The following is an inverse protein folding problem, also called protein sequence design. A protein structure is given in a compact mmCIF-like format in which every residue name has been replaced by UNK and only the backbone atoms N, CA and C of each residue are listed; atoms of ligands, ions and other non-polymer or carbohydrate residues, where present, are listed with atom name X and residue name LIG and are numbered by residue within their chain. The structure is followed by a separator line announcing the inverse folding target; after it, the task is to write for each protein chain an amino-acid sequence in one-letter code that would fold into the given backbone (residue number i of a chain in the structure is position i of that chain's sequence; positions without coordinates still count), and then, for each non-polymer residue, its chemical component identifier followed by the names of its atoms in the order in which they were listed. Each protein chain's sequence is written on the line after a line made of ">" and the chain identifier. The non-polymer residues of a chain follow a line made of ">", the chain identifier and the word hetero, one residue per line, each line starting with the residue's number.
data_IF_720397468791
#
_entry.id   IF_720397468791
#
_cell.length_a   1.000
_cell.length_b   1.000
_cell.length_c   1.000
_cell.angle_alpha   90.00
_cell.angle_beta   90.00
_cell.angle_gamma   90.00
#
_symmetry.space_group_name_H-M   'P 1'
#
loop_
_entity.id
_entity.type
_entity.pdbx_description
1 polymer ?
#
# COMPACT_ATOMS: atom_id res chain seq x y z
N UNK A 1 7.93 16.28 14.31
CA UNK A 1 7.50 15.24 13.16
C UNK A 1 8.46 14.62 13.11
N UNK A 2 8.63 13.17 12.59
CA UNK A 2 9.39 12.33 12.07
C UNK A 2 9.47 12.27 10.85
N UNK A 3 11.13 12.47 10.69
CA UNK A 3 11.30 11.80 9.28
C UNK A 3 10.98 10.65 8.60
N UNK A 4 10.21 9.84 9.63
CA UNK A 4 9.81 8.67 9.23
C UNK A 4 8.12 8.62 8.62
N UNK A 5 7.40 9.95 8.79
CA UNK A 5 6.64 10.06 8.77
C UNK A 5 6.12 10.81 7.19
N UNK A 6 5.49 10.03 6.29
CA UNK A 6 5.55 10.84 4.87
C UNK A 6 4.69 11.22 4.34
N UNK A 7 3.75 11.09 6.15
CA UNK A 7 2.22 12.10 5.16
C UNK A 7 2.87 14.05 5.33
N UNK A 8 3.97 14.03 6.37
CA UNK A 8 4.30 14.94 6.55
C UNK A 8 5.80 15.54 5.49
N UNK A 9 6.11 16.65 4.94
CA UNK A 9 6.94 16.71 4.12
C UNK A 9 8.51 16.67 4.69
N UNK A 10 8.46 16.44 6.10
CA UNK A 10 9.82 15.90 6.81
C UNK A 10 10.24 14.49 6.41
N UNK A 11 9.13 13.69 5.90
CA UNK A 11 9.16 12.03 5.87
C UNK A 11 9.18 12.41 3.77
N UNK A 12 9.53 12.71 3.26
CA UNK A 12 9.24 13.20 1.95
C UNK A 12 10.82 12.54 1.82
N UNK A 13 11.83 12.75 1.79
CA UNK A 13 12.88 12.83 1.23
C UNK A 13 13.39 11.04 1.59
N UNK A 14 12.96 10.29 3.22
CA UNK A 14 13.23 8.88 3.36
C UNK A 14 12.51 8.15 2.97
N UNK A 15 10.94 8.58 2.00
CA UNK A 15 9.93 7.93 1.68
C UNK A 15 10.60 7.73 -0.08
N UNK A 16 10.81 8.65 -0.78
CA UNK A 16 11.41 8.48 -2.10
C UNK A 16 12.99 8.16 -1.69
N UNK A 17 13.71 7.99 -1.21
CA UNK A 17 14.70 7.21 -1.10
C UNK A 17 14.29 5.66 -0.80
N UNK A 18 13.63 5.03 0.10
CA UNK A 18 13.14 3.40 0.33
C UNK A 18 12.56 3.19 -0.90
N UNK A 19 11.48 4.09 -1.59
CA UNK A 19 11.06 3.32 -2.83
C UNK A 19 12.06 3.33 -3.72
N UNK A 20 13.05 4.15 -4.09
CA UNK A 20 14.42 3.70 -4.70
C UNK A 20 15.04 2.17 -4.53
N UNK A 21 15.23 2.21 -3.44
CA UNK A 21 15.96 0.63 -2.97
C UNK A 21 14.94 -0.40 -2.92
N UNK A 22 13.67 -0.20 -2.80
CA UNK A 22 12.67 -1.20 -3.16
C UNK A 22 12.28 -1.68 -4.78
N UNK A 23 12.65 -0.39 -5.59
CA UNK A 23 12.66 -0.57 -6.85
C UNK A 23 13.26 -1.11 -7.46
N UNK A 24 15.28 -0.74 -6.76
CA UNK A 24 16.35 -1.84 -6.90
C UNK A 24 16.00 -2.98 -6.81
N UNK A 25 15.34 -3.86 -5.16
CA UNK A 25 15.14 -4.76 -5.05
C UNK A 25 14.38 -5.73 -5.61
N UNK A 26 13.27 -4.94 -6.46
CA UNK A 26 12.29 -5.79 -7.05
C UNK A 26 12.84 -6.01 -8.67
N UNK A 27 13.87 -4.61 -9.30
CA UNK A 27 14.11 -5.14 -10.47
C UNK A 27 15.33 -6.26 -10.54
N UNK A 28 16.03 -6.43 -9.93
CA UNK A 28 17.27 -7.75 -9.27
C UNK A 28 16.19 -8.55 -9.18
N UNK A 29 15.12 -8.79 -8.57
CA UNK A 29 14.53 -9.89 -8.74
C UNK A 29 13.76 -10.55 -10.17
N UNK A 30 13.45 -9.54 -10.54
CA UNK A 30 12.92 -9.66 -12.06
C UNK A 30 13.91 -9.93 -12.82
N UNK A 31 14.95 -9.74 -12.98
CA UNK A 31 15.93 -9.68 -13.93
C UNK A 31 17.15 -11.14 -13.69
N UNK A 32 16.44 -12.28 -12.46
CA UNK A 32 16.71 -13.44 -12.11
C UNK A 32 16.22 -14.40 -13.61
N UNK A 33 17.65 -15.49 -13.85
CA UNK A 33 17.46 -16.26 -14.94
C UNK A 33 16.01 -16.86 -14.50
N UNK A 34 14.77 -16.81 -15.64
CA UNK A 34 14.09 -18.45 -15.08
C UNK A 34 12.86 -17.30 -14.43
N UNK A 35 12.94 -16.17 -14.00
CA UNK A 35 12.18 -15.37 -13.09
C UNK A 35 10.61 -14.38 -13.76
N UNK A 36 11.46 -14.14 -15.26
CA UNK A 36 10.31 -13.65 -15.85
C UNK A 36 9.03 -13.97 -16.17
N UNK A 37 8.53 -15.34 -16.02
CA UNK A 37 7.15 -16.07 -16.38
C UNK A 37 6.96 -16.97 -15.26
N UNK A 38 7.45 -16.37 -14.20
CA UNK A 38 7.92 -17.55 -12.56
C UNK A 38 6.22 -17.21 -11.96
N UNK A 39 5.51 -17.62 -11.17
CA UNK A 39 4.62 -17.17 -10.44
C UNK A 39 4.76 -16.25 -9.34
N UNK A 40 4.04 -15.45 -9.34
CA UNK A 40 3.96 -14.76 -8.04
C UNK A 40 2.82 -14.74 -6.89
N UNK A 41 2.95 -14.19 -5.60
CA UNK A 41 2.00 -14.32 -4.63
C UNK A 41 0.11 -13.64 -5.14
N UNK A 42 0.43 -12.85 -6.14
CA UNK A 42 -0.75 -12.42 -6.51
C UNK A 42 -1.26 -13.42 -7.51
N UNK A 43 -2.50 -13.94 -7.32
CA UNK A 43 -2.98 -14.92 -7.87
C UNK A 43 -3.24 -14.47 -9.41
N UNK A 44 -3.22 -15.44 -10.15
CA UNK A 44 -2.92 -15.66 -11.92
C UNK A 44 -1.62 -14.44 -12.30
N UNK A 45 -0.85 -14.17 -11.42
CA UNK A 45 -0.12 -12.90 -11.93
C UNK A 45 1.62 -13.70 -11.94
N UNK A 46 2.43 -13.58 -13.00
CA UNK A 46 3.75 -13.98 -13.51
C UNK A 46 4.78 -12.32 -13.17
N UNK A 47 5.85 -12.99 -12.62
CA UNK A 47 6.53 -11.27 -12.61
C UNK A 47 6.17 -10.43 -13.59
N UNK A 48 6.47 -10.94 -14.53
CA UNK A 48 5.79 -9.96 -15.84
C UNK A 48 4.62 -9.06 -16.08
N UNK A 49 3.96 -9.57 -15.02
CA UNK A 49 2.78 -9.03 -15.17
C UNK A 49 2.74 -8.22 -14.01
N UNK A 50 3.54 -8.19 -12.97
CA UNK A 50 4.24 -7.02 -11.89
C UNK A 50 4.50 -6.19 -12.13
N UNK A 51 6.05 -5.83 -13.37
CA UNK A 51 6.31 -5.06 -13.77
C UNK A 51 5.28 -4.47 -14.57
N UNK A 52 4.37 -5.21 -15.79
CA UNK A 52 3.43 -4.61 -16.26
C UNK A 52 2.28 -3.58 -15.71
N UNK A 53 2.17 -4.31 -14.49
CA UNK A 53 1.37 -3.04 -13.18
C UNK A 53 2.02 -1.89 -12.77
N UNK A 54 3.19 -2.04 -12.75
CA UNK A 54 3.92 -0.87 -12.44
C UNK A 54 4.18 0.25 -13.78
N UNK A 55 4.29 0.21 -14.68
CA UNK A 55 4.13 0.70 -15.59
C UNK A 55 2.49 1.72 -15.59
N UNK A 56 1.90 0.25 -15.68
CA UNK A 56 0.72 0.95 -15.89
C UNK A 56 -0.25 2.02 -14.47
N UNK A 57 0.35 1.70 -13.13
CA UNK A 57 -0.01 2.67 -12.30
C UNK A 57 0.73 4.03 -12.33
N UNK A 58 2.34 3.35 -12.67
CA UNK A 58 2.86 4.60 -12.59
C UNK A 58 2.50 5.97 -13.61
N UNK A 59 2.31 5.32 -14.65
CA UNK A 59 1.97 5.88 -15.82
C UNK A 59 0.32 7.28 -15.73
N UNK A 60 -0.55 5.85 -14.96
CA UNK A 60 -1.54 6.69 -14.60
C UNK A 60 -1.38 7.76 -13.49
N UNK A 61 -0.57 8.02 -12.56
CA UNK A 61 -0.20 8.83 -11.76
C UNK A 61 0.32 10.11 -12.28
N UNK A 62 0.75 9.72 -13.71
CA UNK A 62 1.78 11.06 -14.25
C UNK A 62 0.21 11.66 -14.49
N UNK A 63 -0.95 10.80 -15.32
CA UNK A 63 -2.18 11.69 -15.81
C UNK A 63 -3.16 12.16 -14.69
N UNK A 64 -3.11 11.74 -13.71
CA UNK A 64 -3.55 12.13 -12.78
C UNK A 64 -3.00 13.75 -12.11
N UNK A 65 -1.80 13.57 -11.85
CA UNK A 65 -0.42 14.99 -11.58
C UNK A 65 -1.13 15.92 -12.85
N UNK A 66 -1.40 15.60 -14.16
CA UNK A 66 -1.55 16.61 -15.25
C UNK A 66 -3.07 16.97 -15.22
N UNK A 67 -4.14 16.29 -14.60
CA UNK A 67 -5.32 16.61 -14.20
C UNK A 67 -5.23 17.45 -13.02
N UNK A 68 -4.52 17.29 -12.00
CA UNK A 68 -4.52 18.31 -11.06
C UNK A 68 -4.40 19.30 -11.11
N UNK A 69 -3.14 19.67 -11.81
CA UNK A 69 -2.23 20.74 -12.20
C UNK A 69 -3.18 21.85 -13.56
N UNK A 70 -3.83 21.31 -14.35
CA UNK A 70 -4.36 21.48 -15.14
C UNK A 70 -6.07 22.35 -14.34
N UNK A 71 -5.95 22.02 -12.78
CA UNK A 71 -7.37 22.11 -12.53
C UNK A 71 -8.91 21.55 -12.92
N UNK A 72 -8.76 20.20 -13.76
CA UNK A 72 -9.22 19.35 -13.76
C UNK A 72 -9.97 18.22 -12.92
N UNK A 73 -10.28 17.02 -13.31
CA UNK A 73 -11.26 16.26 -12.15
C UNK A 73 -11.16 15.21 -12.23
N UNK A 74 -11.18 14.05 -11.79
CA UNK A 74 -11.34 12.54 -12.57
C UNK A 74 -12.42 12.20 -11.67
N UNK A 75 -13.52 10.97 -12.30
CA UNK A 75 -14.33 10.87 -11.52
C UNK A 75 -13.25 8.80 -10.88
N UNK A 76 -13.51 8.60 -9.72
CA UNK A 76 -13.00 7.22 -9.18
C UNK A 76 -13.83 6.04 -9.44
N UNK A 77 -12.68 5.30 -10.26
CA UNK A 77 -13.61 3.66 -10.61
C UNK A 77 -14.08 3.44 -8.98
N UNK A 78 -13.95 3.57 -8.07
CA UNK A 78 -13.78 2.58 -6.76
C UNK A 78 -12.66 1.66 -6.40
N UNK A 79 -12.61 1.09 -5.37
CA UNK A 79 -11.43 0.09 -5.08
C UNK A 79 -11.82 -1.59 -5.52
N UNK A 80 -13.14 -1.64 -5.27
CA UNK A 80 -14.13 -2.68 -5.41
C UNK A 80 -13.94 -3.01 -6.83
N UNK A 81 -13.13 -3.74 -7.18
CA UNK A 81 -12.86 -4.72 -8.96
C UNK A 81 -11.56 -4.15 -9.04
N UNK A 82 -10.76 -3.27 -8.37
CA UNK A 82 -9.24 -2.73 -8.99
C UNK A 82 -8.55 -3.83 -9.09
N UNK A 83 -8.35 -5.03 -8.46
CA UNK A 83 -7.75 -6.54 -8.51
C UNK A 83 -7.55 -6.77 -10.21
N UNK A 84 -8.98 -6.90 -10.33
CA UNK A 84 -9.26 -7.50 -12.08
C UNK A 84 -9.18 -6.51 -13.02
N UNK A 85 -9.05 -5.02 -13.28
CA UNK A 85 -8.72 -4.10 -14.50
C UNK A 85 -7.55 -3.93 -14.13
N UNK A 86 -6.66 -4.15 -12.63
CA UNK A 86 -5.24 -3.81 -12.73
C UNK A 86 -4.71 -5.38 -13.37
N UNK A 87 -5.06 -6.48 -13.11
CA UNK A 87 -4.83 -7.46 -13.57
C UNK A 87 -4.88 -7.97 -15.23
N UNK A 88 -6.10 -7.08 -15.40
CA UNK A 88 -6.61 -7.32 -17.12
C UNK A 88 -5.02 -6.34 -17.93
N UNK A 89 -5.10 -4.60 -17.00
CA UNK A 89 -4.15 -3.67 -17.76
C UNK A 89 -2.51 -4.01 -17.84
N UNK A 90 -2.15 -5.10 -16.56
CA UNK A 90 -1.12 -5.57 -16.59
C UNK A 90 -0.95 -6.83 -17.41
N UNK A 91 -1.59 -7.47 -17.65
CA UNK A 91 -0.91 -8.57 -18.80
C UNK A 91 -1.22 -8.33 -20.11
N UNK A 92 -1.66 -6.40 -20.36
CA UNK A 92 -1.82 -6.18 -22.09
C UNK A 92 -0.68 -6.01 -22.27
N UNK A 93 0.49 -5.76 -20.69
CA UNK A 93 2.35 -5.91 -21.84
C UNK A 93 2.88 -6.90 -21.97
N UNK A 94 2.25 -8.19 -21.84
CA UNK A 94 2.88 -9.45 -22.23
C UNK A 94 3.58 -9.74 -22.97
N UNK A 95 3.14 -9.15 -24.79
CA UNK A 95 3.74 -8.97 -25.97
C UNK A 95 4.83 -7.97 -25.86
N UNK A 96 5.13 -7.30 -25.20
CA UNK A 96 6.41 -6.52 -24.75
C UNK A 96 7.66 -7.48 -24.63
N UNK A 97 9.00 -7.14 -25.37
CA UNK A 97 10.19 -7.85 -24.65
C UNK A 97 10.24 -7.59 -23.38
N UNK A 98 10.75 -8.25 -22.80
CA UNK A 98 11.52 -7.93 -21.53
C UNK A 98 12.41 -7.07 -20.85
N UNK A 99 13.38 -6.62 -21.93
CA UNK A 99 14.15 -5.48 -22.06
C UNK A 99 13.48 -4.27 -22.27
N UNK A 100 12.43 -4.37 -22.79
CA UNK A 100 11.64 -2.95 -23.29
C UNK A 100 10.91 -2.62 -22.30
N UNK A 101 9.79 -3.36 -21.55
CA UNK A 101 8.91 -3.23 -20.46
C UNK A 101 10.30 -3.04 -18.99
N UNK A 102 11.20 -3.78 -19.01
CA UNK A 102 12.16 -3.18 -17.81
C UNK A 102 12.58 -1.87 -18.18
N UNK A 103 13.34 -1.82 -19.66
CA UNK A 103 13.10 0.20 -19.44
C UNK A 103 12.48 1.23 -19.32
N UNK A 104 11.39 0.71 -19.95
CA UNK A 104 10.64 0.96 -19.34
C UNK A 104 10.10 1.89 -17.76
N UNK A 105 10.04 0.73 -17.20
CA UNK A 105 9.60 1.26 -15.64
C UNK A 105 10.38 1.43 -15.17
N UNK A 106 11.66 1.59 -15.45
CA UNK A 106 12.76 2.54 -14.76
C UNK A 106 12.98 3.40 -14.90
N UNK A 107 12.30 4.24 -16.41
CA UNK A 107 12.30 5.34 -16.64
C UNK A 107 10.99 6.54 -16.26
N UNK A 108 9.78 5.35 -16.13
CA UNK A 108 8.83 5.64 -15.00
C UNK A 108 9.21 6.00 -13.51
N UNK A 109 9.79 4.62 -13.10
CA UNK A 109 10.26 5.50 -11.27
C UNK A 109 10.50 6.49 -11.86
N UNK A 110 11.91 7.14 -12.44
CA UNK A 110 12.94 7.66 -12.64
C UNK A 110 12.20 9.31 -13.17
N UNK A 111 11.03 9.53 -13.58
CA UNK A 111 10.36 10.83 -14.03
C UNK A 111 9.29 10.74 -12.56
N UNK A 112 9.04 9.48 -12.14
CA UNK A 112 8.07 10.13 -10.64
C UNK A 112 8.96 10.07 -9.88
N UNK A 113 9.90 9.61 -9.37
CA UNK A 113 10.82 10.70 -8.35
C UNK A 113 11.15 11.85 -8.57
N UNK A 114 11.33 12.11 -9.46
CA UNK A 114 11.79 13.50 -9.86
C UNK A 114 10.89 14.51 -10.02
N UNK A 115 9.19 14.10 -10.16
CA UNK A 115 8.42 15.05 -9.92
C UNK A 115 7.89 15.10 -8.41
N UNK A 116 7.87 13.82 -7.33
CA UNK A 116 7.48 13.88 -6.13
C UNK A 116 8.79 14.32 -5.29
N UNK A 117 10.36 14.59 -6.10
CA UNK A 117 10.99 15.53 -5.27
C UNK A 117 10.94 16.58 -5.40
N UNK A 118 10.39 16.98 -6.74
CA UNK A 118 10.36 18.81 -7.44
C UNK A 118 8.97 19.13 -6.22
N UNK A 119 8.18 18.31 -5.28
CA UNK A 119 6.33 19.15 -5.01
C UNK A 119 7.51 20.30 -3.58
N UNK A 120 7.03 20.96 -3.16
CA UNK A 120 7.06 22.05 -2.38
C UNK A 120 6.65 21.44 -0.65
N UNK A 121 6.62 21.95 -0.11
CA UNK A 121 6.15 21.63 1.09
C UNK A 121 4.55 21.77 0.87
N UNK A 122 4.31 23.36 0.78
CA UNK A 122 2.36 23.02 0.75
C UNK A 122 1.51 22.11 -0.34
N UNK A 123 3.17 21.50 -1.77
CA UNK A 123 2.14 20.93 -2.49
C UNK A 123 2.02 19.40 -2.08
N UNK A 124 3.14 18.72 -1.27
CA UNK A 124 3.26 17.52 -0.70
C UNK A 124 1.88 17.71 0.09
N UNK A 125 1.96 18.70 0.64
CA UNK A 125 0.48 17.98 1.99
C UNK A 125 -0.90 18.25 1.28
N UNK A 126 -1.07 19.49 0.77
CA UNK A 126 -2.12 20.26 0.31
C UNK A 126 -2.28 20.29 -1.10
N UNK A 127 -1.63 19.74 -2.02
CA UNK A 127 -2.46 19.36 -3.35
C UNK A 127 -2.72 18.34 -3.59
N UNK A 128 -4.24 17.96 -3.97
CA UNK A 128 -5.13 17.43 -4.32
C UNK A 128 -5.07 16.52 -5.46
N UNK A 129 -4.65 15.31 -6.01
CA UNK A 129 -4.35 14.69 -6.89
C UNK A 129 -5.39 14.11 -7.34
N UNK A 130 -6.47 14.17 -8.33
CA UNK A 130 -7.41 12.73 -8.57
C UNK A 130 -6.95 11.18 -8.87
N UNK A 131 -6.79 10.66 -7.68
CA UNK A 131 -6.38 9.10 -7.67
C UNK A 131 -7.64 8.36 -8.32
N UNK A 132 -7.21 7.31 -9.24
CA UNK A 132 -8.38 7.30 -10.78
C UNK A 132 -9.08 5.67 -9.94
N UNK A 133 -8.80 5.04 -8.41
CA UNK A 133 -9.39 4.49 -7.60
C UNK A 133 -10.02 4.80 -6.22
N UNK A 134 -9.17 5.71 -5.80
CA UNK A 134 -9.65 6.38 -3.85
C UNK A 134 -10.07 7.40 -4.66
N UNK A 135 -10.18 8.58 -5.50
CA UNK A 135 -11.00 9.91 -6.18
C UNK A 135 -9.56 10.61 -5.55
N UNK A 136 -10.11 11.89 -5.00
CA UNK A 136 -9.27 12.66 -4.65
C UNK A 136 -8.21 12.90 -3.34
N UNK A 137 -7.33 12.44 -3.42
CA UNK A 137 -5.82 12.54 -2.53
C UNK A 137 -4.83 13.73 -2.37
N UNK A 138 -4.16 14.11 -1.06
CA UNK A 138 -3.47 14.41 -1.10
C UNK A 138 -1.79 13.90 -1.99
N UNK A 139 -0.96 14.80 -2.33
CA UNK A 139 0.18 14.17 -2.91
C UNK A 139 0.95 13.26 -2.59
N UNK A 140 0.92 13.37 -1.14
CA UNK A 140 2.55 12.00 -0.48
C UNK A 140 1.69 10.81 -0.76
N UNK A 141 0.33 10.57 -0.89
CA UNK A 141 -0.44 9.45 -1.05
C UNK A 141 0.10 8.73 -2.43
N UNK A 142 0.72 9.14 -3.47
CA UNK A 142 1.28 8.88 -4.79
C UNK A 142 2.64 8.11 -4.20
N UNK A 143 3.67 9.22 -2.93
CA UNK A 143 4.62 8.16 -3.05
C UNK A 143 4.48 6.97 -1.83
N UNK A 144 3.37 6.79 -0.98
CA UNK A 144 3.06 6.05 -0.62
C UNK A 144 2.91 4.67 -1.50
N UNK A 145 1.58 5.02 -1.79
CA UNK A 145 1.63 4.27 -3.22
C UNK A 145 2.61 3.44 -4.23
N UNK A 146 3.37 4.31 -4.83
CA UNK A 146 5.02 3.81 -5.10
C UNK A 146 5.24 2.93 -4.14
N UNK A 147 5.74 3.22 -2.77
CA UNK A 147 6.70 2.35 -1.90
C UNK A 147 5.44 1.02 -1.84
N UNK A 148 4.02 1.06 -1.59
CA UNK A 148 3.27 0.06 -1.62
C UNK A 148 3.50 -1.09 -3.10
N UNK A 149 3.66 -0.37 -4.04
CA UNK A 149 3.59 -1.23 -5.37
C UNK A 149 5.19 -1.63 -5.27
N UNK A 150 6.52 -1.38 -5.51
CA UNK A 150 7.63 -1.90 -5.45
C UNK A 150 7.60 -2.49 -3.71
N UNK A 151 7.14 -2.59 -2.52
CA UNK A 151 7.52 -3.08 -1.25
C UNK A 151 6.86 -4.41 -1.48
N UNK A 152 5.57 -4.39 -1.16
CA UNK A 152 4.55 -5.44 -1.46
C UNK A 152 4.87 -6.33 -2.17
N UNK A 153 4.83 -5.73 -4.00
CA UNK A 153 5.13 -6.98 -4.81
C UNK A 153 6.55 -6.90 -4.93
N UNK A 154 7.68 -6.53 -4.48
CA UNK A 154 8.67 -7.55 -4.31
C UNK A 154 9.06 -8.79 -3.16
N UNK A 155 7.94 -8.41 -2.46
CA UNK A 155 7.59 -9.50 -1.13
C UNK A 155 6.85 -11.15 -2.44
N UNK A 156 5.82 -10.00 -2.88
CA UNK A 156 4.89 -11.49 -3.37
C UNK A 156 6.12 -12.06 -4.58
N UNK A 157 7.00 -11.72 -5.15
CA UNK A 157 7.33 -12.00 -6.30
C UNK A 157 8.64 -13.22 -5.68
N UNK A 158 8.75 -12.67 -4.35
CA UNK A 158 10.13 -13.41 -3.39
C UNK A 158 9.10 -14.90 -2.97
N UNK A 159 7.65 -14.61 -2.35
CA UNK A 159 6.78 -15.19 -2.27
C UNK A 159 6.63 -16.71 -3.35
N UNK A 160 6.44 -16.28 -4.20
CA UNK A 160 5.91 -16.94 -5.15
C UNK A 160 6.87 -17.75 -5.96
N UNK A 161 8.16 -17.80 -5.74
CA UNK A 161 9.42 -17.66 -6.16
C UNK A 161 9.96 -19.08 -4.58
N UNK A 162 9.24 -18.89 -3.48
CA UNK A 162 9.52 -20.01 -2.80
C UNK A 162 10.85 -19.58 -1.90
N UNK A 163 10.96 -18.21 -1.82
CA UNK A 163 12.43 -17.36 -1.46
C UNK A 163 12.27 -17.18 0.25
N UNK A 164 13.03 -17.37 0.57
CA UNK A 164 13.24 -16.88 2.35
C UNK A 164 13.19 -14.86 2.31
N UNK A 165 12.60 -14.37 2.24
CA UNK A 165 12.59 -12.58 2.53
C UNK A 165 11.28 -12.51 3.62
N UNK A 166 11.58 -11.10 3.92
CA UNK A 166 10.93 -10.24 4.79
C UNK A 166 10.58 -8.74 3.86
N UNK A 167 9.47 -7.96 4.12
CA UNK A 167 9.33 -6.72 4.03
C UNK A 167 10.29 -6.01 4.71
N UNK A 168 11.05 -5.54 4.50
CA UNK A 168 11.94 -4.34 4.54
C UNK A 168 11.62 -3.44 5.80
N UNK A 169 12.41 -3.48 6.88
CA UNK A 169 11.95 -2.81 8.08
C UNK A 169 11.38 -1.29 7.65
N UNK A 170 12.13 -0.26 6.69
CA UNK A 170 12.11 0.64 6.37
C UNK A 170 11.05 0.94 5.45
N UNK A 171 10.64 0.33 4.67
CA UNK A 171 9.15 -0.34 3.87
C UNK A 171 7.72 -0.26 4.69
N UNK A 172 8.13 -0.98 5.61
CA UNK A 172 7.20 -1.37 6.98
C UNK A 172 6.67 -0.25 7.75
N UNK A 173 8.02 0.66 8.17
CA UNK A 173 7.85 1.57 8.94
C UNK A 173 6.93 3.12 8.51
N UNK A 174 7.25 2.80 6.93
CA UNK A 174 6.84 3.84 6.88
C UNK A 174 5.29 3.79 6.04
N UNK A 175 5.27 2.84 5.84
CA UNK A 175 3.83 2.22 5.33
C UNK A 175 2.71 2.40 6.45
N UNK A 176 3.07 2.23 7.72
CA UNK A 176 2.00 1.84 8.74
C UNK A 176 1.15 2.80 8.87
N UNK A 177 1.43 4.37 8.63
CA UNK A 177 0.79 5.19 8.74
C UNK A 177 -0.68 5.16 7.87
N UNK A 178 -0.59 4.53 6.51
CA UNK A 178 -1.49 4.47 5.47
C UNK A 178 -2.36 3.67 5.78
N UNK A 179 -1.97 1.98 6.34
CA UNK A 179 -2.53 1.20 6.55
C UNK A 179 -3.95 0.91 6.77
N UNK A 180 -4.63 2.20 8.41
CA UNK A 180 -5.26 2.76 8.60
C UNK A 180 -6.60 3.26 7.52
N UNK A 181 -6.11 3.76 6.60
CA UNK A 181 -6.38 4.19 5.53
C UNK A 181 -7.03 3.13 4.45
N UNK A 182 -5.78 2.11 3.89
CA UNK A 182 -5.88 1.07 2.92
C UNK A 182 -7.48 0.22 3.39
N UNK A 183 -7.51 0.14 5.15
CA UNK A 183 -8.52 -0.59 5.66
C UNK A 183 -10.08 -0.17 5.71
N UNK A 184 -9.88 1.50 6.12
CA UNK A 184 -11.27 2.20 5.38
C UNK A 184 -11.82 1.72 4.13
N UNK A 185 -10.80 2.50 3.45
CA UNK A 185 -11.13 2.27 2.02
C UNK A 185 -11.55 0.46 1.73
N UNK A 186 -11.00 -0.86 2.19
CA UNK A 186 -11.19 -2.06 1.68
C UNK A 186 -12.20 -2.42 2.21
N UNK A 187 -13.06 -1.85 3.27
CA UNK A 187 -14.07 -2.91 3.87
C UNK A 187 -14.84 -3.36 2.93
N UNK A 188 -15.46 -4.32 3.01
CA UNK A 188 -16.15 -5.22 2.11
C UNK A 188 -17.17 -4.61 1.79
N UNK A 189 -18.65 -4.86 0.85
CA UNK A 189 -19.78 -4.40 0.51
C UNK A 189 -20.38 -4.86 1.39
N UNK A 190 -20.52 -6.36 1.81
CA UNK A 190 -21.12 -6.94 2.31
C UNK A 190 -20.68 -7.48 3.60
N UNK A 191 -20.17 -6.66 4.25
CA UNK A 191 -19.57 -6.78 5.68
C UNK A 191 -20.91 -6.69 6.72
N UNK A 192 -20.14 -7.01 7.90
CA UNK A 192 -21.24 -6.62 8.97
C UNK A 192 -20.51 -5.94 9.82
N UNK A 193 -21.24 -4.73 9.63
CA UNK A 193 -21.06 -3.14 10.20
C UNK A 193 -21.69 -2.63 11.39
N UNK A 194 -21.95 -3.99 12.26
CA UNK A 194 -22.55 -4.14 13.79
C UNK A 194 -21.51 -3.36 14.76
N UNK A 195 -22.04 -2.35 15.33
CA UNK A 195 -20.97 -1.61 16.14
C UNK A 195 -19.97 -2.55 16.89
N UNK A 196 -18.65 -2.25 17.18
CA UNK A 196 -17.86 -3.26 18.14
C UNK A 196 -16.64 -2.35 17.63
N UNK A 197 -15.66 -2.40 19.00
CA UNK A 197 -14.35 -1.56 19.28
C UNK A 197 -13.23 -2.79 19.19
N UNK A 198 -12.04 -2.56 18.39
CA UNK A 198 -11.02 -3.17 18.88
C UNK A 198 -9.47 -2.38 19.15
N UNK A 199 -8.60 -3.25 20.30
CA UNK A 199 -7.48 -2.61 19.81
C UNK A 199 -6.49 -2.25 18.85
N UNK A 200 -5.66 -2.10 18.31
CA UNK A 200 -4.06 -2.23 17.63
C UNK A 200 -3.14 -1.41 18.01
N UNK A 201 -2.16 -2.17 18.75
CA UNK A 201 -0.96 -1.60 18.79
C UNK A 201 0.52 -2.03 17.81
N UNK A 202 0.77 -1.01 17.04
CA UNK A 202 1.79 -1.24 16.22
C UNK A 202 2.92 -0.92 16.66
N UNK A 203 4.56 -1.34 16.28
CA UNK A 203 5.79 -1.30 17.13
C UNK A 203 6.20 -0.41 16.19
N UNK A 204 7.72 -0.72 16.27
CA UNK A 204 8.37 0.30 14.78
C UNK A 204 8.23 1.82 15.31
N UNK A 205 9.25 2.58 14.26
CA UNK A 205 8.95 3.82 14.38
C UNK A 205 8.06 4.68 14.54
N UNK A 206 7.18 4.05 14.05
CA UNK A 206 5.68 5.03 13.57
C UNK A 206 5.07 4.11 14.81
N UNK A 207 5.01 4.08 15.62
CA UNK A 207 4.67 2.76 16.94
C UNK A 207 3.58 3.91 17.69
N UNK A 208 2.37 3.11 17.80
CA UNK A 208 1.27 3.63 18.54
C UNK A 208 0.22 2.76 18.95
N UNK A 209 -0.44 2.96 19.87
CA UNK A 209 -2.16 2.71 20.22
C UNK A 209 -2.97 3.07 20.01
N UNK A 210 -3.90 2.03 19.19
CA UNK A 210 -5.22 3.07 18.07
C UNK A 210 -5.96 2.21 18.97
N UNK A 211 -7.36 2.87 19.24
CA UNK A 211 -8.83 2.00 19.33
C UNK A 211 -9.57 2.40 17.60
N UNK A 212 -9.70 0.91 17.33
CA UNK A 212 -10.46 0.91 16.07
C UNK A 212 -11.85 0.63 16.52
N UNK A 213 -12.39 1.44 15.83
CA UNK A 213 -14.22 1.45 15.76
C UNK A 213 -15.33 0.98 14.63
N UNK A 214 -15.67 0.28 14.67
CA UNK A 214 -16.90 -0.27 13.60
C UNK A 214 -18.16 0.19 14.01
N UNK A 215 -18.64 0.96 12.47
CA UNK A 215 -20.64 1.23 12.53
C UNK A 215 -20.56 1.32 11.35
N UNK A 216 -22.27 1.89 11.67
CA UNK A 216 -22.68 1.57 10.43
C UNK A 216 -22.05 2.88 9.21
N UNK A 217 -21.38 3.82 9.70
CA UNK A 217 -20.31 4.59 8.76
C UNK A 217 -19.30 4.35 8.55
N UNK A 218 -18.76 2.84 8.94
CA UNK A 218 -17.72 2.35 8.31
C UNK A 218 -16.31 2.11 9.63
N UNK A 219 -15.23 2.35 9.18
CA UNK A 219 -13.86 2.38 10.32
C UNK A 219 -13.46 3.73 10.78
N UNK A 220 -13.68 3.89 11.96
CA UNK A 220 -13.05 5.08 12.60
C UNK A 220 -11.82 4.81 13.11
N UNK A 221 -10.62 5.22 13.36
CA UNK A 221 -9.44 4.90 14.22
C UNK A 221 -9.17 6.40 15.21
N UNK A 222 -8.57 6.14 16.85
CA UNK A 222 -8.42 7.15 17.25
C UNK A 222 -6.84 7.02 18.13
N UNK A 223 -5.98 7.75 18.21
CA UNK A 223 -4.96 7.24 18.98
C UNK A 223 -5.26 7.38 20.59
N UNK A 224 -4.78 6.16 21.60
CA UNK A 224 -5.17 6.29 22.75
C UNK A 224 -4.32 5.75 23.74
N UNK A 225 -4.34 5.62 25.25
CA UNK A 225 -3.35 5.03 25.80
C UNK A 225 -3.20 4.01 26.05
N UNK A 226 -2.28 3.30 26.53
CA UNK A 226 -2.11 2.23 27.27
C UNK A 226 -3.02 1.22 27.60
N UNK A 227 -3.45 2.36 28.74
CA UNK A 227 -4.63 1.76 29.55
C UNK A 227 -6.02 1.75 28.89
N UNK A 228 -6.42 2.39 27.94
CA UNK A 228 -7.03 2.72 27.06
C UNK A 228 -7.16 1.21 26.46
N UNK A 229 -6.24 1.30 25.67
CA UNK A 229 -6.23 -0.14 24.69
C UNK A 229 -6.21 -1.48 25.51
N UNK A 230 -5.68 -1.35 26.88
CA UNK A 230 -5.35 -2.57 27.34
C UNK A 230 -7.07 -3.28 28.10
N UNK A 231 -8.13 -1.58 28.28
CA UNK A 231 -10.01 -1.94 28.55
C UNK A 231 -10.61 -2.41 27.58
N UNK A 232 -9.98 -2.54 26.05
CA UNK A 232 -10.87 -3.09 24.52
C UNK A 232 -11.12 -4.40 24.88
N UNK A 233 -12.05 -4.87 24.71
CA UNK A 233 -12.07 -6.15 24.54
C UNK A 233 -11.32 -7.20 23.68
N UNK A 234 -10.62 -7.03 23.25
CA UNK A 234 -9.79 -7.79 21.86
C UNK A 234 -8.64 -6.81 21.65
N UNK A 235 -7.29 -6.89 21.82
CA UNK A 235 -6.42 -5.99 20.89
C UNK A 235 -5.41 -7.17 20.30
N UNK A 236 -5.00 -6.69 19.05
CA UNK A 236 -4.06 -7.00 18.06
C UNK A 236 -2.59 -5.58 18.30
N UNK A 237 -2.20 -7.18 18.14
CA UNK A 237 -0.33 -6.36 18.24
C UNK A 237 0.52 -6.96 17.24
N UNK A 238 0.99 -5.71 16.26
CA UNK A 238 1.71 -5.90 14.73
C UNK A 238 3.20 -5.01 14.88
N UNK A 239 3.88 -6.45 14.64
CA UNK A 239 5.13 -5.59 14.11
C UNK A 239 4.98 -4.56 12.59
N UNK A 240 5.46 -3.98 11.93
CA UNK A 240 5.18 -2.94 10.84
C UNK A 240 4.71 -3.46 9.62
N UNK A 241 5.95 -4.78 9.47
CA UNK A 241 6.06 -5.58 8.55
C UNK A 241 4.18 -6.31 8.34
N UNK A 242 4.25 -7.10 9.63
CA UNK A 242 2.91 -8.10 9.58
C UNK A 242 1.70 -7.33 9.66
N UNK A 243 0.89 -5.62 9.92
CA UNK A 243 0.33 -5.01 9.82
C UNK A 243 0.31 -5.04 8.06
N UNK A 244 1.27 -4.08 7.45
CA UNK A 244 1.02 -3.86 5.94
C UNK A 244 1.02 -5.07 5.42
N UNK A 245 1.30 -6.31 5.51
CA UNK A 245 1.03 -7.42 5.12
C UNK A 245 -0.41 -7.74 5.22
N UNK A 246 -0.80 -7.91 6.26
CA UNK A 246 -2.35 -8.01 6.89
C UNK A 246 -2.95 -7.22 6.38
N UNK A 247 -2.58 -5.76 6.04
CA UNK A 247 -3.45 -4.84 5.32
C UNK A 247 -3.86 -5.45 3.85
N UNK A 248 -2.68 -5.73 3.06
CA UNK A 248 -2.98 -6.19 1.70
C UNK A 248 -3.76 -7.43 1.73
N UNK A 249 -3.92 -8.19 3.08
CA UNK A 249 -4.34 -9.82 2.84
C UNK A 249 -3.08 -10.65 2.54
N UNK A 250 -1.98 -10.14 2.30
CA UNK A 250 -0.83 -11.27 1.62
C UNK A 250 -1.13 -12.38 3.48
N UNK A 251 -1.22 -11.88 4.51
CA UNK A 251 -1.15 -12.78 5.43
C UNK A 251 -2.03 -12.34 6.67
N UNK A 252 -2.38 -13.39 7.58
CA UNK A 252 -2.81 -12.76 8.76
C UNK A 252 -1.88 -13.27 10.28
N UNK A 253 -1.10 -11.71 10.03
CA UNK A 253 -0.35 -11.18 10.79
C UNK A 253 -0.89 -10.79 12.21
N UNK A 254 -0.09 -10.69 13.13
CA UNK A 254 0.26 -10.29 14.11
C UNK A 254 -0.34 -10.84 15.35
N UNK A 255 -0.35 -10.70 16.68
CA UNK A 255 -0.80 -11.33 17.63
C UNK A 255 -2.27 -10.73 18.65
N UNK A 256 -3.08 -11.77 18.69
CA UNK A 256 -4.28 -11.72 19.19
C UNK A 256 -4.45 -11.63 20.95
N UNK A 257 -4.79 -11.06 21.46
CA UNK A 257 -5.70 -11.01 22.77
C UNK A 257 -7.31 -10.77 22.95
N UNK A 258 -7.90 -11.42 24.10
CA UNK A 258 -9.01 -11.12 24.26
C UNK A 258 -9.98 -12.15 23.64
N UNK A 259 -11.01 -10.71 23.45
CA UNK A 259 -11.93 -11.51 22.65
C UNK A 259 -11.80 -12.23 21.01
N UNK A 260 -11.41 -13.39 20.74
CA UNK A 260 -11.26 -14.04 19.36
C UNK A 260 -11.96 -13.52 18.07
N UNK A 261 -13.57 -13.38 18.58
CA UNK A 261 -14.29 -13.34 17.86
C UNK A 261 -14.34 -12.23 17.31
N UNK A 262 -13.96 -11.16 17.99
CA UNK A 262 -14.00 -10.06 17.41
C UNK A 262 -12.64 -9.78 16.33
N UNK A 263 -11.58 -10.15 17.12
CA UNK A 263 -10.56 -10.15 16.26
C UNK A 263 -10.54 -11.06 14.83
N UNK A 264 -11.62 -12.31 14.70
CA UNK A 264 -11.63 -12.69 13.46
C UNK A 264 -12.36 -11.90 12.26
N UNK A 265 -13.75 -11.63 13.41
CA UNK A 265 -14.80 -10.36 12.72
C UNK A 265 -13.76 -9.63 11.98
N UNK A 266 -13.17 -8.27 12.74
CA UNK A 266 -11.90 -7.39 12.25
C UNK A 266 -11.42 -7.72 11.19
N UNK A 267 -10.68 -8.78 11.15
CA UNK A 267 -10.08 -9.42 10.22
C UNK A 267 -10.43 -9.89 8.47
N UNK A 268 -11.70 -9.84 9.21
CA UNK A 268 -12.79 -10.47 7.59
C UNK A 268 -13.34 -9.47 6.91
N UNK A 269 -13.35 -8.06 7.44
CA UNK A 269 -14.19 -7.03 7.46
C UNK A 269 -13.61 -6.99 5.38
N UNK A 270 -12.30 -7.15 5.45
CA UNK A 270 -11.56 -6.12 3.95
C UNK A 270 -11.50 -7.34 2.77
N UNK A 271 -11.64 -6.66 2.01
CA UNK A 271 -11.22 -7.70 0.97
C UNK A 271 -9.53 -7.26 0.66
N UNK A 272 -9.29 -8.32 -0.20
CA UNK A 272 -7.88 -8.04 -1.00
C UNK A 272 -7.90 -7.21 -2.01
N UNK A 273 -6.84 -6.37 -1.71
CA UNK A 273 -6.28 -5.67 -3.10
C UNK A 273 -4.59 -5.95 -3.92
#
# INVERSE_FOLDING_TARGET
>A
MSEWNAMTYQGKDTILRVVREQAAAMFAAAERPGAWEAPTACENWQVRDVIGHLVDTTEGYFKAFEIARSGGSQDAYGLTGMHERAGDSAKSFRDLPQAELMARVRADLDQMMALLGGLSEQEWTSLIVPHFYMGPVPAFIYAAGQLMDYGVHTWDIMEGAGRAHALPADAADLLVPFMFIIWQSTISPDADLSPFSIGVQVGGRNAGNFKVSISDQGMSYEQVSLDELMALPAVLEFDPAAMVLTAFGRINGGTASGDQALVDRFLNLFYRI
#
